data_IF_710910405443
#
_entry.id   IF_710910405443
#
_cell.length_a   1.000
_cell.length_b   1.000
_cell.length_c   1.000
_cell.angle_alpha   90.00
_cell.angle_beta   90.00
_cell.angle_gamma   90.00
#
_symmetry.space_group_name_H-M   'P 1'
#
loop_
_entity.id
_entity.type
_entity.pdbx_description
1 polymer ?
#
# COMPACT_ATOMS: atom_id res chain seq x y z
N UNK A 1 5.85 11.68 -18.85
CA UNK A 1 5.86 12.66 -18.23
C UNK A 1 4.81 13.11 -17.30
N UNK A 2 3.96 14.08 -18.40
CA UNK A 2 2.67 14.61 -17.93
C UNK A 2 1.57 13.54 -16.87
N UNK A 3 1.46 11.94 -17.49
CA UNK A 3 0.92 11.60 -16.70
C UNK A 3 1.50 11.27 -15.23
N UNK A 4 2.48 11.32 -15.63
CA UNK A 4 3.59 10.92 -13.63
C UNK A 4 3.83 12.25 -12.85
N UNK A 5 3.66 13.33 -13.42
CA UNK A 5 3.62 14.76 -12.54
C UNK A 5 1.88 14.97 -12.09
N UNK A 6 1.07 14.57 -13.43
CA UNK A 6 -0.40 14.11 -12.43
C UNK A 6 -0.80 13.21 -11.32
N UNK A 7 0.10 12.01 -10.97
CA UNK A 7 -0.38 10.99 -10.34
C UNK A 7 0.60 11.73 -9.06
N UNK A 8 1.70 12.24 -9.50
CA UNK A 8 2.82 12.89 -8.23
C UNK A 8 1.58 13.96 -7.45
N UNK A 9 1.31 15.23 -8.32
CA UNK A 9 0.23 16.28 -7.73
C UNK A 9 -0.51 15.33 -6.83
N UNK A 10 -1.34 14.40 -7.23
CA UNK A 10 -2.18 13.86 -6.36
C UNK A 10 -1.87 13.08 -5.28
N UNK A 11 -0.43 13.25 -4.45
CA UNK A 11 0.45 13.03 -3.12
C UNK A 11 0.46 13.87 -2.41
N UNK A 12 -0.17 15.38 -2.89
CA UNK A 12 -0.27 16.68 -2.22
C UNK A 12 -1.28 16.89 -1.73
N UNK A 13 -2.35 16.13 -2.37
CA UNK A 13 -3.94 15.86 -2.01
C UNK A 13 -3.82 15.67 -0.63
N UNK A 14 -4.26 16.08 0.62
CA UNK A 14 -4.71 15.18 1.96
C UNK A 14 -5.81 14.22 1.72
N UNK A 15 -5.69 12.97 1.98
CA UNK A 15 -6.77 11.53 2.34
C UNK A 15 -8.31 12.59 2.79
N UNK A 16 -7.78 13.22 4.09
CA UNK A 16 -9.16 13.96 4.28
C UNK A 16 -10.09 14.64 3.56
N UNK A 17 -9.29 15.63 2.46
CA UNK A 17 -10.07 16.58 1.72
C UNK A 17 -10.99 15.43 0.31
N UNK A 18 -9.79 14.43 0.16
CA UNK A 18 -11.30 13.42 -0.81
C UNK A 18 -11.90 12.16 -0.54
N UNK A 19 -12.07 12.42 1.19
CA UNK A 19 -12.98 11.02 1.90
C UNK A 19 -14.01 11.35 1.48
N UNK A 20 -15.11 12.81 1.60
CA UNK A 20 -16.38 12.99 1.62
C UNK A 20 -16.48 12.26 0.10
N UNK A 21 -15.62 13.52 -0.84
CA UNK A 21 -16.18 13.15 -2.55
C UNK A 21 -16.52 11.64 -2.75
N UNK A 22 -15.01 10.90 -2.07
CA UNK A 22 -15.14 9.16 -2.83
C UNK A 22 -16.21 8.45 -1.64
N UNK A 23 -16.35 9.17 -0.42
CA UNK A 23 -17.50 8.52 -0.12
C UNK A 23 -19.03 8.00 -0.67
N UNK A 24 -19.36 9.49 -1.19
CA UNK A 24 -20.47 10.00 -1.63
C UNK A 24 -20.48 9.23 -3.65
N UNK A 25 -19.42 8.92 -3.90
CA UNK A 25 -19.56 8.37 -5.42
C UNK A 25 -19.48 6.74 -4.79
N UNK A 26 -18.79 5.85 -3.78
CA UNK A 26 -19.24 4.98 -4.00
C UNK A 26 -20.61 4.50 -2.58
N UNK A 27 -21.06 5.50 -2.07
CA UNK A 27 -22.48 5.61 -1.66
C UNK A 27 -23.65 5.18 -3.13
N UNK A 28 -23.16 6.25 -4.05
CA UNK A 28 -23.86 6.39 -5.29
C UNK A 28 -23.90 4.60 -5.77
N UNK A 29 -22.71 4.07 -6.28
CA UNK A 29 -23.06 2.87 -6.44
C UNK A 29 -22.80 1.33 -5.70
N UNK A 30 -23.95 2.34 -4.31
CA UNK A 30 -24.07 1.19 -3.70
C UNK A 30 -22.62 0.21 -2.91
N UNK A 31 -21.55 0.73 -2.92
CA UNK A 31 -20.73 0.15 -2.44
C UNK A 31 -20.29 0.40 -1.15
N UNK A 32 -21.36 0.87 0.05
CA UNK A 32 -21.19 0.48 1.44
C UNK A 32 -21.62 -0.63 1.58
N UNK A 33 -21.05 -1.04 3.11
CA UNK A 33 -21.09 -2.29 3.37
C UNK A 33 -20.66 -3.44 2.33
N UNK A 34 -19.82 -3.25 1.65
CA UNK A 34 -18.94 -4.14 0.26
C UNK A 34 -17.71 -4.35 0.36
N UNK A 35 -17.14 -5.47 0.20
CA UNK A 35 -15.22 -5.77 0.14
C UNK A 35 -14.99 -4.65 -0.77
N UNK A 36 -15.60 -4.53 -1.88
CA UNK A 36 -15.11 -3.63 -3.39
C UNK A 36 -15.28 -2.31 -3.13
N UNK A 37 -16.20 -1.35 -2.21
CA UNK A 37 -16.11 -0.41 -1.73
C UNK A 37 -15.26 0.13 -0.44
N UNK A 38 -14.28 -1.68 0.30
CA UNK A 38 -13.40 -0.59 0.70
C UNK A 38 -12.16 -0.74 0.14
N UNK A 39 -12.32 -1.38 -0.61
CA UNK A 39 -10.97 -2.27 -1.42
C UNK A 39 -10.66 -1.21 -2.65
N UNK A 40 -11.56 -0.73 -3.66
CA UNK A 40 -11.49 -0.43 -4.68
C UNK A 40 -10.90 1.48 -4.76
N UNK A 41 -11.25 2.05 -3.71
CA UNK A 41 -10.88 3.19 -3.63
C UNK A 41 -9.33 3.57 -3.22
N UNK A 42 -8.53 2.83 -2.55
CA UNK A 42 -7.20 2.09 -2.23
C UNK A 42 -6.53 1.66 -2.38
N UNK A 43 -6.88 1.11 -4.36
CA UNK A 43 -6.57 0.54 -4.87
C UNK A 43 -4.75 1.13 -5.74
N UNK A 44 -5.23 2.44 -6.01
CA UNK A 44 -4.33 3.26 -6.27
C UNK A 44 -3.35 3.69 -5.26
N UNK A 45 -2.09 3.64 -4.85
CA UNK A 45 -1.31 4.18 -4.58
C UNK A 45 0.23 5.14 -5.24
N UNK A 46 0.05 6.12 -5.04
CA UNK A 46 1.10 6.89 -5.66
C UNK A 46 2.02 7.47 -5.55
N UNK A 47 2.10 7.12 -4.32
CA UNK A 47 3.91 6.68 -3.52
C UNK A 47 4.21 5.27 -3.79
N UNK A 48 3.52 4.13 -4.35
CA UNK A 48 4.22 3.07 -4.85
C UNK A 48 4.34 3.51 -5.94
N UNK A 49 3.88 4.34 -7.10
CA UNK A 49 4.07 4.45 -8.46
C UNK A 49 4.98 5.42 -8.33
N UNK A 50 5.22 6.18 -7.54
CA UNK A 50 6.60 6.82 -7.45
C UNK A 50 7.88 6.35 -7.07
N UNK A 51 7.88 6.08 -5.85
CA UNK A 51 8.77 4.67 -5.52
C UNK A 51 9.43 3.89 -7.12
N UNK A 52 8.30 2.89 -7.53
CA UNK A 52 8.92 2.07 -7.96
C UNK A 52 8.87 3.31 -9.56
N UNK A 53 8.83 3.75 -9.87
CA UNK A 53 9.44 4.64 -10.76
C UNK A 53 10.76 5.06 -10.66
N UNK A 54 11.24 5.50 -9.38
CA UNK A 54 12.41 5.88 -9.49
C UNK A 54 13.61 4.89 -8.76
N UNK A 55 13.36 3.55 -8.44
CA UNK A 55 13.88 2.44 -8.48
C UNK A 55 13.90 2.57 -10.28
N UNK A 56 13.36 2.34 -11.14
CA UNK A 56 13.38 1.98 -12.48
C UNK A 56 13.99 2.68 -13.20
N UNK A 57 14.17 3.86 -13.17
CA UNK A 57 15.15 4.94 -13.48
C UNK A 57 16.52 4.87 -12.75
N UNK A 58 16.75 4.20 -11.65
CA UNK A 58 18.36 3.74 -11.17
C UNK A 58 18.48 2.58 -12.02
N UNK A 59 18.14 1.90 -13.05
CA UNK A 59 18.59 0.38 -13.39
C UNK A 59 19.12 1.20 -14.46
N UNK A 60 20.49 0.51 -15.06
CA UNK A 60 21.46 1.06 -16.12
C UNK A 60 20.67 0.57 -17.43
N UNK A 61 20.89 1.84 -18.07
CA UNK A 61 20.07 2.11 -19.32
C UNK A 61 21.20 0.88 -20.46
N UNK A 62 22.22 0.20 -20.30
CA UNK A 62 23.27 -0.60 -21.34
C UNK A 62 21.66 -2.36 -21.08
N UNK A 63 21.21 -2.45 -20.28
CA UNK A 63 20.61 -3.81 -19.95
C UNK A 63 19.07 -3.47 -20.54
N UNK A 64 18.97 -2.76 -20.30
CA UNK A 64 17.77 -2.19 -21.87
C UNK A 64 18.30 -2.20 -23.48
N UNK A 65 19.11 -1.56 -23.72
CA UNK A 65 19.89 -0.89 -25.12
C UNK A 65 20.40 -3.06 -25.01
N UNK A 66 20.63 -3.39 -24.41
CA UNK A 66 21.34 -4.75 -25.21
C UNK A 66 20.02 -5.81 -25.34
N UNK A 67 18.98 -5.57 -24.58
CA UNK A 67 17.71 -6.57 -24.52
C UNK A 67 17.11 -6.16 -25.97
N UNK A 68 17.17 -4.75 -26.16
CA UNK A 68 16.66 -4.22 -27.54
C UNK A 68 17.35 -4.62 -28.42
N UNK A 69 18.70 -5.19 -28.50
CA UNK A 69 19.38 -5.53 -29.75
C UNK A 69 18.92 -6.85 -29.75
N UNK A 70 18.71 -7.72 -28.88
CA UNK A 70 19.13 -9.20 -28.94
C UNK A 70 17.29 -9.28 -29.37
N UNK A 71 16.35 -8.07 -29.56
CA UNK A 71 15.41 -8.38 -30.59
C UNK A 71 13.83 -8.53 -29.22
N UNK A 72 14.42 -7.86 -28.25
CA UNK A 72 13.00 -8.03 -27.32
C UNK A 72 12.12 -6.76 -27.00
N UNK A 73 10.75 -7.24 -27.37
CA UNK A 73 9.84 -5.88 -27.05
C UNK A 73 9.63 -5.54 -25.91
N UNK A 74 9.07 -4.45 -25.45
CA UNK A 74 8.63 -3.78 -24.73
C UNK A 74 8.20 -4.58 -23.40
N UNK A 75 7.21 -5.65 -23.57
CA UNK A 75 6.39 -6.07 -22.82
C UNK A 75 7.65 -7.45 -22.47
N UNK A 76 8.04 -7.83 -23.24
CA UNK A 76 9.69 -9.21 -23.06
C UNK A 76 10.54 -8.35 -21.65
N UNK A 77 10.95 -7.05 -22.05
CA UNK A 77 11.65 -6.48 -21.18
C UNK A 77 11.02 -6.09 -20.06
N UNK A 78 9.92 -5.52 -19.83
CA UNK A 78 9.01 -5.67 -18.47
C UNK A 78 9.17 -6.79 -18.05
N UNK A 79 8.64 -8.04 -18.36
CA UNK A 79 8.23 -9.11 -17.69
C UNK A 79 9.73 -9.47 -17.35
N UNK A 80 10.61 -9.99 -17.96
CA UNK A 80 12.06 -10.52 -17.94
C UNK A 80 12.88 -9.68 -17.59
N UNK A 81 13.37 -8.49 -17.40
CA UNK A 81 14.13 -7.63 -17.00
C UNK A 81 13.78 -6.66 -15.62
N UNK A 82 12.56 -5.83 -15.58
CA UNK A 82 12.70 -4.99 -14.65
C UNK A 82 11.37 -5.97 -13.87
N UNK A 83 10.48 -6.46 -13.99
CA UNK A 83 9.91 -7.14 -13.07
C UNK A 83 10.77 -8.07 -12.34
N UNK A 84 11.61 -8.72 -12.65
CA UNK A 84 12.45 -9.61 -11.58
C UNK A 84 13.52 -8.86 -10.59
N UNK A 85 14.00 -7.84 -11.50
CA UNK A 85 15.18 -6.83 -10.64
C UNK A 85 14.11 -5.99 -9.57
N UNK A 86 13.12 -5.62 -9.91
CA UNK A 86 11.81 -5.01 -8.92
C UNK A 86 11.90 -5.64 -7.69
N UNK A 87 11.85 -7.05 -7.37
CA UNK A 87 11.22 -8.38 -6.37
C UNK A 87 11.89 -7.17 -4.81
N UNK A 88 13.14 -6.79 -4.96
CA UNK A 88 13.80 -6.27 -3.80
C UNK A 88 12.43 -5.08 -2.81
N UNK A 89 12.33 -4.04 -4.23
CA UNK A 89 11.41 -2.59 -4.15
C UNK A 89 9.88 -3.00 -3.79
N UNK A 90 9.47 -3.81 -4.66
CA UNK A 90 8.10 -4.42 -4.65
C UNK A 90 7.92 -5.35 -3.02
N UNK A 91 8.89 -5.91 -2.81
CA UNK A 91 8.55 -6.62 -1.17
C UNK A 91 8.76 -5.49 -0.52
N UNK A 92 9.32 -4.65 -0.23
CA UNK A 92 9.63 -3.62 0.45
C UNK A 92 8.15 -2.47 0.26
N UNK A 93 7.76 -2.22 -0.59
CA UNK A 93 6.59 -1.75 -1.37
C UNK A 93 5.08 -2.48 -0.65
N UNK A 94 5.37 -3.43 -0.38
CA UNK A 94 4.28 -4.65 -0.02
C UNK A 94 4.03 -4.27 1.30
N UNK A 95 4.61 -4.18 1.82
CA UNK A 95 5.01 -4.38 3.55
C UNK A 95 4.64 -2.73 3.85
N UNK A 96 5.02 -1.98 3.41
CA UNK A 96 4.54 -0.50 3.32
C UNK A 96 2.76 -0.36 3.39
N UNK A 97 2.57 -1.21 2.11
CA UNK A 97 1.10 -1.20 1.55
C UNK A 97 0.36 -1.86 2.82
N UNK A 98 0.87 -3.00 3.08
CA UNK A 98 0.28 -3.82 4.12
C UNK A 98 -0.15 -3.02 5.63
N UNK A 99 1.24 -2.54 5.89
CA UNK A 99 1.29 -1.90 7.33
C UNK A 99 0.48 -0.32 7.11
N UNK A 100 0.25 -0.19 6.18
CA UNK A 100 -0.46 1.09 5.87
C UNK A 100 -1.96 0.75 5.54
N UNK A 101 -2.56 -0.26 5.37
CA UNK A 101 -3.82 -0.49 5.02
C UNK A 101 -4.06 -1.34 6.42
N UNK A 102 -3.11 -2.04 6.67
CA UNK A 102 -3.06 -2.80 8.02
C UNK A 102 -4.22 -2.10 9.50
N UNK A 103 -3.20 -0.49 9.37
CA UNK A 103 -3.61 0.39 10.00
C UNK A 103 -4.47 1.90 9.58
N UNK A 104 -5.19 1.17 8.69
CA UNK A 104 -6.40 2.64 8.49
C UNK A 104 -7.49 1.79 9.06
N UNK A 105 -7.87 3.13 9.91
CA UNK A 105 -8.87 3.06 10.39
C UNK A 105 -10.34 4.19 9.71
N UNK A 106 -10.23 5.13 9.62
CA UNK A 106 -11.10 5.92 9.16
C UNK A 106 -12.05 5.70 7.67
N UNK A 107 -11.23 4.98 6.70
CA UNK A 107 -12.34 4.45 5.55
C UNK A 107 -12.71 3.42 6.12
N UNK A 108 -12.30 2.45 6.16
CA UNK A 108 -13.24 1.14 7.11
C UNK A 108 -14.51 1.85 7.86
N UNK A 109 -14.11 2.64 8.52
CA UNK A 109 -15.14 3.20 9.75
C UNK A 109 -16.54 3.66 9.44
N UNK A 110 -16.31 4.77 7.57
CA UNK A 110 -17.40 4.92 7.49
C UNK A 110 -17.56 4.56 6.27
N UNK A 111 -17.11 3.23 5.40
CA UNK A 111 -17.97 2.24 4.44
C UNK A 111 -18.41 0.97 5.42
N UNK A 112 -17.52 0.37 5.33
CA UNK A 112 -17.85 -0.81 6.38
C UNK A 112 -19.12 -0.23 7.97
N UNK A 113 -20.27 -0.02 7.78
CA UNK A 113 -20.71 0.56 8.93
C UNK A 113 -21.67 -1.16 9.89
N UNK A 114 -21.51 -2.02 8.67
CA UNK A 114 -22.02 -2.95 9.92
C UNK A 114 -20.96 -3.87 10.47
N UNK A 115 -21.23 -4.44 11.52
CA UNK A 115 -20.23 -5.50 12.36
C UNK A 115 -19.15 -6.01 12.14
N UNK A 116 -19.91 -7.13 10.57
CA UNK A 116 -19.07 -8.20 9.84
C UNK A 116 -18.41 -7.50 8.84
N UNK A 117 -18.29 -5.79 8.73
CA UNK A 117 -17.87 -5.55 7.84
C UNK A 117 -16.01 -4.84 8.61
N UNK A 118 -16.30 -4.89 10.07
CA UNK A 118 -15.27 -3.74 10.26
C UNK A 118 -13.85 -4.46 10.51
N UNK A 119 -12.95 -3.64 9.93
CA UNK A 119 -11.64 -4.32 10.29
C UNK A 119 -11.11 -4.14 11.86
N UNK A 120 -9.99 -5.35 12.23
CA UNK A 120 -9.64 -5.44 13.48
C UNK A 120 -9.45 -3.47 14.16
N UNK A 121 -9.12 -2.87 13.59
CA UNK A 121 -9.12 -1.44 14.33
C UNK A 121 -9.61 -0.90 14.34
N UNK A 122 -11.21 -1.07 13.44
CA UNK A 122 -12.46 -0.44 13.94
C UNK A 122 -13.46 -1.12 14.90
N UNK A 123 -13.20 -2.39 15.05
CA UNK A 123 -13.36 -3.20 16.19
C UNK A 123 -13.09 -2.76 17.57
N UNK A 124 -11.76 -3.16 17.55
CA UNK A 124 -11.13 -2.42 18.75
C UNK A 124 -11.56 -0.66 19.06
N UNK A 125 -11.81 -0.04 18.27
CA UNK A 125 -11.90 1.04 18.48
C UNK A 125 -13.74 0.83 19.07
N UNK A 126 -14.50 0.34 18.66
CA UNK A 126 -15.54 -0.16 19.38
C UNK A 126 -15.82 -0.51 20.50
N UNK A 127 -15.00 -1.01 21.11
CA UNK A 127 -14.81 -1.77 22.26
C UNK A 127 -14.43 -0.40 23.63
N UNK A 128 -13.73 0.74 22.92
CA UNK A 128 -13.61 1.83 23.75
C UNK A 128 -15.02 2.68 24.02
N UNK A 129 -15.78 2.70 22.98
CA UNK A 129 -17.45 3.24 22.97
C UNK A 129 -18.47 2.19 24.08
N UNK A 130 -17.77 0.99 24.39
CA UNK A 130 -18.22 0.04 25.08
C UNK A 130 -17.91 0.07 26.80
N UNK A 131 -19.03 -0.66 27.63
CA UNK A 131 -18.76 -0.26 29.24
C UNK A 131 -18.38 -2.02 29.37
N UNK A 132 -16.51 -1.72 28.06
CA UNK A 132 -15.95 -3.33 28.47
C UNK A 132 -14.59 -3.20 29.09
N UNK A 133 -14.34 -3.72 30.05
CA UNK A 133 -13.44 -4.16 30.99
C UNK A 133 -11.90 -3.26 30.03
N UNK A 134 -11.11 -2.75 30.93
CA UNK A 134 -9.88 -2.35 29.86
C UNK A 134 -8.56 -3.15 29.65
N UNK A 135 -8.66 -4.48 30.62
CA UNK A 135 -8.22 -5.81 29.85
C UNK A 135 -8.62 -6.00 28.50
N UNK A 136 -9.99 -6.24 28.45
CA UNK A 136 -9.83 -6.75 27.30
C UNK A 136 -9.65 -6.04 25.93
N UNK A 137 -10.04 -4.63 26.01
CA UNK A 137 -9.38 -3.68 25.32
C UNK A 137 -7.68 -3.74 24.75
N UNK A 138 -6.93 -3.91 25.83
CA UNK A 138 -5.81 -4.37 25.71
C UNK A 138 -5.30 -5.83 25.25
N UNK A 139 -5.90 -6.58 25.56
CA UNK A 139 -5.99 -8.45 25.07
C UNK A 139 -6.16 -7.91 23.28
N UNK A 140 -7.29 -7.07 23.11
CA UNK A 140 -7.57 -6.98 21.71
C UNK A 140 -6.58 -6.26 20.71
N UNK A 141 -5.70 -5.47 21.34
CA UNK A 141 -4.32 -4.51 21.18
C UNK A 141 -3.34 -5.00 20.78
N UNK A 142 -3.27 -6.12 21.43
CA UNK A 142 -1.98 -7.20 21.52
C UNK A 142 -2.22 -8.04 20.55
N UNK A 143 -3.66 -8.58 20.22
CA UNK A 143 -3.90 -9.19 19.06
C UNK A 143 -3.71 -8.64 17.69
N UNK A 144 -4.15 -7.46 17.79
CA UNK A 144 -4.30 -6.02 16.33
C UNK A 144 -2.18 -6.10 15.97
N UNK A 145 -1.42 -6.63 17.16
CA UNK A 145 0.12 -6.19 16.96
C UNK A 145 0.51 -7.59 16.13
N UNK A 146 0.30 -8.79 16.46
CA UNK A 146 0.65 -9.53 16.45
C UNK A 146 0.95 -9.97 14.45
N UNK A 147 -0.08 -9.63 13.76
CA UNK A 147 0.02 -10.08 12.13
C UNK A 147 1.09 -9.19 11.88
N UNK A 148 1.20 -7.76 12.14
CA UNK A 148 2.43 -6.84 11.79
C UNK A 148 3.63 -7.21 11.94
N UNK A 149 3.76 -8.17 13.43
CA UNK A 149 5.24 -8.27 14.22
C UNK A 149 5.92 -9.40 13.60
N UNK A 150 4.76 -10.40 12.86
CA UNK A 150 5.10 -11.38 12.05
C UNK A 150 5.21 -10.46 10.60
N UNK A 151 4.85 -9.79 10.05
CA UNK A 151 5.08 -9.65 8.56
C UNK A 151 6.41 -8.90 8.81
N UNK A 152 6.94 -7.57 9.47
CA UNK A 152 8.00 -7.28 9.77
C UNK A 152 8.87 -8.01 9.99
N UNK A 153 9.09 -9.75 11.23
CA UNK A 153 10.01 -10.60 11.08
C UNK A 153 10.16 -11.12 9.75
N UNK A 154 9.41 -11.10 9.01
CA UNK A 154 9.69 -12.23 7.69
C UNK A 154 10.31 -11.00 6.57
N UNK A 155 9.84 -9.48 6.81
CA UNK A 155 10.31 -8.79 5.95
C UNK A 155 11.66 -7.84 6.18
N UNK A 156 12.32 -8.17 7.42
CA UNK A 156 13.04 -7.22 7.95
C UNK A 156 14.45 -7.62 6.75
N UNK A 157 14.70 -8.58 6.58
CA UNK A 157 15.54 -8.97 5.79
C UNK A 157 15.73 -8.27 4.36
N UNK A 158 14.90 -8.23 3.54
CA UNK A 158 14.50 -7.62 2.33
C UNK A 158 14.70 -5.89 2.55
N UNK A 159 13.99 -5.43 3.67
CA UNK A 159 14.19 -4.19 3.65
C UNK A 159 15.38 -3.67 3.75
N UNK A 160 16.44 -4.08 4.36
CA UNK A 160 17.99 -4.30 4.53
C UNK A 160 18.75 -4.51 3.26
N UNK A 161 18.16 -4.92 2.62
CA UNK A 161 19.04 -5.00 1.25
C UNK A 161 18.74 -3.84 0.36
N UNK A 162 17.32 -3.55 0.72
CA UNK A 162 16.45 -2.13 -0.48
C UNK A 162 17.20 -1.21 0.24
N UNK A 163 17.71 -0.90 1.33
CA UNK A 163 18.44 0.41 2.06
C UNK A 163 19.81 0.37 1.65
N UNK A 164 20.20 -0.53 1.40
CA UNK A 164 21.39 -0.56 1.14
C UNK A 164 22.56 -0.64 -0.58
N UNK A 165 21.32 -0.66 -1.33
CA UNK A 165 21.91 -0.52 -2.83
C UNK A 165 21.81 0.34 -2.91
N UNK A 166 20.97 1.68 -2.17
CA UNK A 166 20.97 2.86 -2.59
C UNK A 166 22.03 4.05 -1.90
N UNK A 167 22.43 3.76 -1.13
CA UNK A 167 24.04 4.13 -0.28
C UNK A 167 25.21 3.98 -0.71
N UNK A 168 25.71 3.20 -1.79
CA UNK A 168 26.80 3.31 -2.01
C UNK A 168 27.07 4.40 -3.58
N UNK A 169 27.07 4.90 -3.53
CA UNK A 169 27.67 6.20 -4.65
C UNK A 169 27.85 7.41 -3.39
N UNK A 170 29.20 7.12 -3.13
CA UNK A 170 30.00 7.79 -2.62
C UNK A 170 31.51 7.97 -3.41
#
# INVERSE_FOLDING_TARGET
>A
EAIFWSFLSMVMVPFQVTVIPTFMLISTWKGINTYWGMIVPTLANAQAVFLMRQFIQGLPDELFEAARVDGAGEFTIFWRIVLPLSRPILATLGIFVLLWHWNDFLWPLIVGRRSEMWTLTVGIASLQQQTVPLNVTFAGATVALLPIFMAYLVAQRHVQEGCTSTGIRG
#
